data_IF_140749016718
#
_entry.id   IF_140749016718
#
_cell.length_a   1.000
_cell.length_b   1.000
_cell.length_c   1.000
_cell.angle_alpha   90.00
_cell.angle_beta   90.00
_cell.angle_gamma   90.00
#
_symmetry.space_group_name_H-M   'P 1'
#
loop_
_entity.id
_entity.type
_entity.pdbx_description
1 polymer ?
#
# COMPACT_ATOMS: atom_id res chain seq x y z
N UNK A 1 -19.35 -1.59 -0.66
CA UNK A 1 -17.45 -1.53 0.06
C UNK A 1 -16.97 -1.11 -1.18
N UNK A 2 -15.92 0.32 -0.67
CA UNK A 2 -15.41 1.20 -0.75
C UNK A 2 -13.87 0.85 -1.78
N UNK A 3 -13.98 1.14 -3.08
CA UNK A 3 -12.22 1.04 -3.92
C UNK A 3 -10.82 1.21 -3.24
N UNK A 4 -11.38 2.31 -2.59
CA UNK A 4 -10.33 3.54 -2.33
C UNK A 4 -10.80 4.35 -1.31
N UNK A 5 -10.34 4.73 0.15
CA UNK A 5 -10.39 5.75 0.93
C UNK A 5 -8.83 6.19 1.56
N UNK A 6 -9.18 7.53 1.34
CA UNK A 6 -7.99 8.36 2.00
C UNK A 6 -8.29 8.71 3.36
N UNK A 7 -7.11 8.63 3.96
CA UNK A 7 -7.20 8.90 5.78
C UNK A 7 -6.19 10.15 5.98
N UNK A 8 -6.45 10.51 6.95
CA UNK A 8 -5.73 11.54 7.59
C UNK A 8 -5.16 10.75 9.40
N UNK A 9 -3.83 10.74 9.55
CA UNK A 9 -3.43 10.29 10.22
C UNK A 9 -2.29 11.36 11.12
N UNK A 10 -2.40 12.29 10.79
CA UNK A 10 -1.68 13.46 10.96
C UNK A 10 0.07 13.00 10.50
N UNK A 11 0.34 12.26 9.66
CA UNK A 11 1.25 12.22 9.20
C UNK A 11 2.05 13.48 8.50
N UNK A 12 2.59 14.03 8.91
CA UNK A 12 3.57 15.40 8.68
C UNK A 12 4.35 15.08 7.75
N UNK A 13 4.73 16.34 6.40
CA UNK A 13 5.55 15.74 5.48
C UNK A 13 7.17 16.04 5.87
N UNK A 14 7.49 16.07 7.19
CA UNK A 14 8.53 16.17 7.69
C UNK A 14 8.94 14.22 8.37
N UNK A 15 8.17 13.68 8.41
CA UNK A 15 7.38 12.10 9.31
C UNK A 15 7.64 11.69 7.79
N UNK A 16 7.40 12.00 6.48
CA UNK A 16 7.36 11.34 5.51
C UNK A 16 9.04 11.71 4.84
N UNK A 17 9.28 12.73 5.09
CA UNK A 17 10.56 12.91 4.53
C UNK A 17 11.67 12.17 5.46
N UNK A 18 11.65 12.52 6.55
CA UNK A 18 12.89 11.34 7.40
C UNK A 18 12.38 9.75 7.02
N UNK A 19 11.21 9.10 7.11
CA UNK A 19 11.06 7.97 6.92
C UNK A 19 11.72 7.39 5.23
N UNK A 20 11.62 8.63 4.82
CA UNK A 20 11.62 8.30 3.05
C UNK A 20 13.71 8.44 3.25
N UNK A 21 14.79 8.86 4.00
CA UNK A 21 15.42 8.62 4.54
C UNK A 21 16.05 7.58 4.65
N UNK A 22 15.36 7.82 6.08
CA UNK A 22 15.53 5.74 6.68
C UNK A 22 15.59 4.60 5.42
N UNK A 23 14.26 4.48 4.66
CA UNK A 23 14.29 3.80 3.90
C UNK A 23 15.10 3.79 2.54
N UNK A 24 15.84 4.88 2.49
CA UNK A 24 17.02 5.23 0.81
C UNK A 24 18.61 4.17 1.77
N UNK A 25 18.51 4.38 3.09
CA UNK A 25 19.59 3.53 3.59
C UNK A 25 19.88 2.73 3.81
N UNK A 26 17.94 1.66 3.88
CA UNK A 26 18.38 0.07 3.74
C UNK A 26 19.35 -0.26 2.32
N UNK A 27 20.41 -0.97 2.76
CA UNK A 27 21.05 -1.63 1.94
C UNK A 27 20.55 -2.37 0.97
N UNK A 28 21.01 -2.41 -0.41
CA UNK A 28 20.28 -3.33 -1.28
C UNK A 28 20.37 -4.68 -0.63
N UNK A 29 21.55 -5.59 -0.39
CA UNK A 29 20.95 -6.83 -0.33
C UNK A 29 19.92 -6.93 0.94
N UNK A 30 19.19 -5.96 1.49
CA UNK A 30 17.31 -6.45 2.04
C UNK A 30 16.69 -6.45 0.79
N UNK A 31 17.07 -6.12 -0.20
CA UNK A 31 15.89 -5.75 -1.01
C UNK A 31 15.85 -7.20 -1.79
N UNK A 32 14.55 -7.03 -2.74
CA UNK A 32 14.52 -8.47 -3.47
C UNK A 32 13.30 -8.17 -4.83
N UNK A 33 13.84 -8.47 -6.00
CA UNK A 33 13.15 -7.79 -7.34
C UNK A 33 11.83 -8.98 -7.05
N UNK A 34 10.74 -8.72 -7.41
CA UNK A 34 9.90 -9.18 -7.53
C UNK A 34 9.28 -9.03 -8.76
N UNK A 35 9.57 -9.87 -9.88
CA UNK A 35 9.26 -10.23 -11.45
C UNK A 35 7.34 -10.05 -11.45
N UNK A 36 6.77 -10.84 -10.97
CA UNK A 36 5.19 -10.37 -10.85
C UNK A 36 4.31 -8.76 -11.25
N UNK A 37 4.97 -8.58 -9.74
CA UNK A 37 5.03 -7.22 -9.17
C UNK A 37 5.89 -5.89 -10.21
N UNK A 38 6.88 -6.64 -11.20
CA UNK A 38 7.68 -5.35 -11.71
C UNK A 38 8.84 -4.43 -10.55
N UNK A 39 8.29 -4.76 -9.77
CA UNK A 39 9.36 -3.76 -8.14
C UNK A 39 10.14 -4.43 -7.36
N UNK A 40 11.25 -3.66 -6.73
CA UNK A 40 11.68 -4.18 -5.99
C UNK A 40 10.85 -4.53 -4.21
N UNK A 41 11.02 -5.11 -3.31
CA UNK A 41 10.40 -5.26 -2.35
C UNK A 41 11.48 -5.51 -0.98
N UNK A 42 11.38 -4.74 0.18
CA UNK A 42 12.05 -4.71 1.49
C UNK A 42 11.17 -5.60 2.40
N UNK A 43 11.17 -6.46 3.00
CA UNK A 43 10.49 -6.74 4.29
C UNK A 43 10.78 -5.82 5.61
N UNK A 44 10.31 -5.32 6.38
CA UNK A 44 10.21 -4.59 8.04
C UNK A 44 9.84 -5.25 8.52
N UNK A 45 8.60 -6.13 8.99
CA UNK A 45 7.96 -6.84 9.75
C UNK A 45 7.23 -7.37 9.22
N UNK A 46 7.83 -8.78 9.86
CA UNK A 46 7.57 -10.29 9.08
C UNK A 46 6.40 -10.90 9.17
N UNK A 47 6.13 -12.13 8.93
CA UNK A 47 5.01 -12.86 9.41
C UNK A 47 4.90 -13.17 11.05
N UNK A 48 6.16 -13.38 11.97
CA UNK A 48 5.88 -13.55 12.88
C UNK A 48 5.97 -12.33 14.09
N UNK A 49 5.64 -11.10 13.13
CA UNK A 49 5.43 -9.90 13.82
C UNK A 49 6.72 -9.44 14.60
N UNK A 50 7.75 -9.31 13.86
CA UNK A 50 9.39 -9.06 14.19
C UNK A 50 9.63 -8.04 13.13
N UNK A 51 10.13 -7.44 13.97
CA UNK A 51 11.00 -6.58 13.57
C UNK A 51 12.03 -6.82 12.42
N UNK A 52 12.26 -6.75 11.16
CA UNK A 52 13.69 -7.52 10.80
C UNK A 52 14.84 -6.68 10.49
N UNK A 53 16.19 -6.85 10.53
CA UNK A 53 17.11 -6.28 10.47
C UNK A 53 16.88 -4.80 9.08
N UNK A 54 16.06 -5.14 8.30
CA UNK A 54 16.05 -3.69 7.38
C UNK A 54 15.15 -2.90 8.40
N UNK A 55 13.99 -3.46 9.04
CA UNK A 55 13.19 -2.87 9.77
C UNK A 55 13.23 -2.32 11.19
N UNK A 56 14.66 -2.72 11.16
CA UNK A 56 14.93 -2.10 12.70
C UNK A 56 16.04 -1.03 12.45
N UNK A 57 16.51 -0.38 11.26
CA UNK A 57 17.06 0.75 10.64
C UNK A 57 16.22 1.67 10.64
N UNK A 58 14.87 1.63 10.45
CA UNK A 58 13.84 2.77 10.33
C UNK A 58 13.21 3.15 11.67
N UNK A 59 13.80 3.42 12.51
CA UNK A 59 13.52 4.12 14.34
C UNK A 59 12.09 4.79 13.94
N UNK A 60 12.68 6.23 12.93
CA UNK A 60 11.27 7.25 12.76
C UNK A 60 10.01 6.02 12.08
N UNK A 61 10.29 5.39 11.47
CA UNK A 61 9.14 5.04 10.83
C UNK A 61 7.64 3.65 11.87
N UNK A 62 9.09 3.00 12.60
CA UNK A 62 8.51 2.21 13.73
C UNK A 62 7.97 3.15 14.83
N UNK A 63 8.35 4.34 15.57
CA UNK A 63 7.69 5.56 15.89
C UNK A 63 6.25 5.59 15.30
N UNK A 64 6.11 5.87 14.22
CA UNK A 64 4.70 6.60 13.14
C UNK A 64 4.18 5.50 13.15
N UNK A 65 4.88 4.25 13.15
CA UNK A 65 3.45 2.95 12.85
C UNK A 65 3.03 2.57 14.30
N UNK A 66 3.79 2.64 15.65
CA UNK A 66 2.91 2.80 16.84
C UNK A 66 2.41 3.72 17.19
N UNK A 67 2.87 5.27 17.20
CA UNK A 67 1.87 6.35 17.73
C UNK A 67 0.34 6.34 16.35
N UNK A 68 0.89 6.64 15.33
CA UNK A 68 0.04 6.75 14.18
C UNK A 68 -1.00 5.87 13.93
N UNK A 69 -0.22 4.95 13.22
CA UNK A 69 -0.92 3.69 12.44
C UNK A 69 -1.31 2.53 13.18
N UNK A 70 -0.98 1.82 14.32
CA UNK A 70 -1.11 1.07 14.89
C UNK A 70 -2.48 0.77 15.44
N UNK A 71 -2.59 2.14 16.21
CA UNK A 71 -4.00 2.21 17.11
C UNK A 71 -5.30 1.77 16.05
N UNK A 72 -5.00 1.93 14.82
CA UNK A 72 -6.35 2.29 14.00
C UNK A 72 -6.30 0.53 13.69
N UNK A 73 -5.10 -0.40 13.51
CA UNK A 73 -5.34 -1.86 12.64
C UNK A 73 -6.01 -2.56 13.84
N UNK A 74 -6.87 -3.13 13.05
CA UNK A 74 -7.71 -4.10 13.85
C UNK A 74 -6.69 -5.67 14.28
N UNK A 75 -5.76 -5.63 13.26
CA UNK A 75 -4.68 -6.89 13.76
C UNK A 75 -3.56 -6.46 13.25
N UNK A 76 -2.66 -7.09 13.80
CA UNK A 76 -1.11 -7.35 13.29
C UNK A 76 -1.42 -7.55 11.94
N UNK A 77 -0.55 -7.55 10.78
CA UNK A 77 -0.35 -7.77 9.80
C UNK A 77 1.51 -7.17 8.97
N UNK A 78 1.97 -8.32 8.27
CA UNK A 78 3.20 -7.37 7.81
C UNK A 78 3.22 -6.59 6.99
N UNK A 79 4.63 -5.49 7.18
CA UNK A 79 4.82 -4.50 6.29
C UNK A 79 6.14 -4.46 5.64
N UNK A 80 5.94 -4.14 4.65
CA UNK A 80 6.78 -3.95 3.37
C UNK A 80 6.78 -2.64 2.98
N UNK A 81 7.92 -2.70 1.90
CA UNK A 81 7.79 -1.35 1.39
C UNK A 81 7.89 -2.14 -0.25
N UNK A 82 7.13 -1.39 -1.50
CA UNK A 82 7.65 -1.82 -2.80
C UNK A 82 8.01 -0.36 -2.96
N UNK A 83 9.55 -0.76 -4.18
CA UNK A 83 9.88 0.33 -4.62
C UNK A 83 10.05 0.27 -6.25
N UNK A 84 8.85 0.89 -6.60
CA UNK A 84 8.72 0.81 -7.99
C UNK A 84 9.88 1.59 -9.15
N UNK A 85 10.56 1.50 -9.57
CA UNK A 85 11.64 2.50 -10.35
C UNK A 85 11.02 3.31 -11.53
N UNK A 86 11.95 3.84 -11.69
CA UNK A 86 11.42 4.92 -12.79
C UNK A 86 10.74 4.17 -13.89
N UNK A 87 9.83 4.68 -14.70
CA UNK A 87 9.37 3.87 -15.91
C UNK A 87 8.68 2.88 -16.06
N UNK A 88 9.13 2.18 -14.47
CA UNK A 88 8.16 0.53 -14.46
C UNK A 88 7.03 0.86 -14.11
N UNK A 89 6.20 -0.32 -14.20
CA UNK A 89 4.66 -0.02 -13.98
C UNK A 89 4.37 -1.40 -13.23
N UNK A 90 3.62 -1.53 -12.41
CA UNK A 90 2.94 -2.82 -11.62
C UNK A 90 1.44 -3.20 -12.73
N UNK A 91 1.65 -4.39 -12.66
CA UNK A 91 1.10 -5.04 -13.73
C UNK A 91 -0.59 -4.72 -12.87
N UNK A 92 -1.51 -5.10 -13.50
CA UNK A 92 -2.72 -5.02 -13.13
C UNK A 92 -3.13 -6.23 -12.10
N UNK A 93 -3.43 -6.11 -10.79
CA UNK A 93 -3.55 -7.21 -10.38
C UNK A 93 -4.60 -7.38 -9.05
N UNK A 94 -4.53 -8.31 -8.12
CA UNK A 94 -5.45 -8.39 -6.94
C UNK A 94 -4.67 -9.01 -6.14
N UNK A 95 -4.54 -8.25 -4.44
CA UNK A 95 -3.79 -8.45 -3.96
C UNK A 95 -4.18 -9.71 -2.58
N UNK A 96 -5.21 -10.30 -3.05
CA UNK A 96 -6.13 -11.26 -2.11
C UNK A 96 -6.86 -12.09 -2.72
N UNK A 97 -6.61 -13.49 -3.08
CA UNK A 97 -7.47 -14.41 -3.32
C UNK A 97 -8.54 -14.91 -3.07
N UNK A 98 -8.84 -14.60 -1.20
CA UNK A 98 -10.37 -14.77 -1.19
C UNK A 98 -10.99 -13.74 -1.03
N UNK A 99 -11.79 -13.75 -2.03
CA UNK A 99 -12.90 -12.84 -2.40
C UNK A 99 -13.90 -13.15 -1.38
N UNK A 100 -14.20 -14.47 -0.47
CA UNK A 100 -15.04 -14.36 0.65
C UNK A 100 -14.94 -13.77 1.91
N UNK A 101 -13.80 -13.05 2.16
CA UNK A 101 -13.34 -12.54 3.09
C UNK A 101 -13.30 -11.34 3.21
N UNK A 102 -13.72 -10.06 3.18
CA UNK A 102 -14.42 -8.67 3.28
C UNK A 102 -12.87 -7.94 3.58
N UNK A 103 -12.54 -8.14 5.24
CA UNK A 103 -11.46 -7.67 5.98
C UNK A 103 -10.08 -8.08 5.59
N UNK A 104 -9.82 -8.98 4.68
CA UNK A 104 -8.50 -9.29 3.80
C UNK A 104 -8.55 -8.09 2.29
N UNK A 105 -9.56 -7.52 2.32
CA UNK A 105 -9.29 -6.88 1.34
C UNK A 105 -8.84 -5.18 1.82
N UNK A 106 -8.67 -4.94 2.72
CA UNK A 106 -8.86 -3.89 3.40
C UNK A 106 -6.89 -3.72 3.89
N UNK A 107 -6.40 -2.62 2.60
CA UNK A 107 -4.53 -3.15 2.61
C UNK A 107 -4.32 -1.29 2.93
N UNK A 108 -3.92 -1.16 4.07
CA UNK A 108 -3.08 0.06 4.48
C UNK A 108 -1.86 0.57 3.87
N UNK A 109 -1.73 1.53 3.01
CA UNK A 109 -1.07 2.41 2.15
C UNK A 109 -0.52 3.79 2.83
N UNK A 110 0.86 3.70 2.83
CA UNK A 110 1.74 5.06 2.99
C UNK A 110 2.40 5.43 1.60
N UNK A 111 2.02 6.03 0.74
CA UNK A 111 2.99 7.03 -0.39
C UNK A 111 3.73 7.73 0.13
N UNK A 112 5.52 7.37 -0.03
CA UNK A 112 6.63 8.52 -0.06
C UNK A 112 6.92 9.18 -0.61
N UNK A 113 7.41 8.87 -1.74
CA UNK A 113 7.49 9.71 -2.88
C UNK A 113 6.77 9.65 -4.36
N UNK A 114 6.93 9.96 -5.53
CA UNK A 114 6.65 9.53 -6.55
C UNK A 114 5.54 10.43 -6.66
N UNK A 115 5.14 9.89 -8.17
CA UNK A 115 3.64 10.47 -8.69
C UNK A 115 2.59 9.89 -7.79
N UNK A 116 1.61 10.54 -6.85
CA UNK A 116 0.77 9.92 -6.42
C UNK A 116 -0.56 8.90 -6.76
N UNK A 117 -1.18 9.93 -8.05
CA UNK A 117 -2.08 9.98 -8.87
C UNK A 117 -1.83 8.65 -10.18
N UNK A 118 -0.60 7.74 -9.95
CA UNK A 118 -0.29 7.15 -10.63
C UNK A 118 -0.98 5.65 -10.44
N UNK A 119 -1.50 5.28 -9.35
CA UNK A 119 -2.04 4.44 -9.25
C UNK A 119 -4.05 4.34 -9.61
N UNK A 120 -4.46 3.18 -10.38
CA UNK A 120 -5.97 3.28 -11.20
C UNK A 120 -6.11 1.81 -10.58
N UNK A 121 -7.16 1.78 -10.39
CA UNK A 121 -8.54 0.96 -10.36
C UNK A 121 -9.14 0.28 -11.88
N UNK A 122 -9.17 -0.70 -12.03
CA UNK A 122 -10.21 -0.91 -13.40
C UNK A 122 -11.49 -0.91 -13.02
N UNK A 123 -12.84 -0.37 -13.88
CA UNK A 123 -13.87 0.23 -13.52
C UNK A 123 -14.55 -1.38 -14.10
N UNK A 124 -15.90 -1.36 -14.43
CA UNK A 124 -16.50 -2.65 -14.66
C UNK A 124 -16.83 -2.82 -16.66
N UNK A 125 -15.49 -1.68 -17.19
CA UNK A 125 -15.83 -2.00 -18.53
C UNK A 125 -14.16 -2.12 -19.08
N UNK A 126 -13.19 -2.59 -17.34
CA UNK A 126 -12.20 -2.16 -17.49
C UNK A 126 -11.01 -1.35 -18.06
N UNK A 127 -11.49 0.03 -18.13
CA UNK A 127 -10.98 1.35 -18.05
C UNK A 127 -10.39 1.67 -16.70
N UNK A 128 -9.21 2.39 -16.93
CA UNK A 128 -8.55 2.80 -15.75
C UNK A 128 -9.15 4.23 -14.90
N UNK A 129 -9.43 3.88 -13.71
CA UNK A 129 -9.57 5.08 -12.71
C UNK A 129 -8.98 5.38 -11.70
N UNK A 130 -8.15 6.62 -12.19
CA UNK A 130 -7.42 6.92 -11.51
C UNK A 130 -7.35 7.49 -10.11
N UNK A 131 -6.60 6.73 -8.69
CA UNK A 131 -6.81 7.76 -7.30
C UNK A 131 -6.34 8.24 -7.38
N UNK A 132 -6.63 9.38 -6.47
CA UNK A 132 -6.45 10.68 -6.40
C UNK A 132 -5.23 11.40 -4.95
N UNK A 133 -4.41 12.12 -5.27
CA UNK A 133 -3.07 12.12 -4.48
C UNK A 133 -2.96 12.69 -3.11
N UNK A 134 -3.20 11.29 -2.92
CA UNK A 134 -3.24 11.46 -1.06
C UNK A 134 -1.76 10.13 -0.38
N UNK A 135 -1.34 11.09 0.31
CA UNK A 135 -0.08 10.15 0.59
C UNK A 135 -0.96 8.70 2.12
N UNK A 136 -1.81 8.66 2.82
CA UNK A 136 -1.69 7.92 3.50
C UNK A 136 -3.45 7.58 3.02
N UNK A 137 -4.14 5.78 2.61
CA UNK A 137 -5.00 5.96 1.99
C UNK A 137 -5.20 4.35 2.43
N UNK A 138 -6.53 3.51 2.46
CA UNK A 138 -6.70 2.64 2.25
C UNK A 138 -7.20 1.97 1.12
N UNK A 139 -6.97 0.56 -0.05
CA UNK A 139 -6.75 -0.27 -0.48
C UNK A 139 -8.04 -1.70 -0.65
N UNK A 140 -9.10 -1.57 -1.32
CA UNK A 140 -9.37 -2.80 -1.24
C UNK A 140 -8.59 -3.81 -2.01
N UNK A 141 -7.85 -4.04 -1.67
CA UNK A 141 -6.74 -5.78 -2.20
C UNK A 141 -7.79 -6.22 -3.78
N UNK A 142 -8.85 -6.30 -3.17
CA UNK A 142 -9.42 -7.38 -4.08
C UNK A 142 -9.91 -6.73 -5.09
N UNK A 143 -10.05 -5.48 -5.82
CA UNK A 143 -10.32 -4.52 -6.67
C UNK A 143 -8.73 -5.01 -7.53
N UNK A 144 -9.56 -4.97 -8.95
CA UNK A 144 -8.40 -4.81 -9.68
C UNK A 144 -7.71 -3.77 -9.99
N UNK A 145 -6.09 -3.27 -9.63
CA UNK A 145 -5.49 -1.83 -9.44
C UNK A 145 -3.80 -2.50 -10.27
N UNK A 146 -3.42 -1.42 -10.34
CA UNK A 146 -1.61 -1.40 -10.89
C UNK A 146 -1.54 0.25 -10.88
N UNK A 147 -0.28 0.39 -11.58
CA UNK A 147 0.60 1.67 -10.89
C UNK A 147 0.80 1.88 -12.27
N UNK A 148 0.50 2.72 -13.84
CA UNK A 148 1.21 3.52 -14.04
C UNK A 148 2.60 4.02 -14.14
N UNK A 149 3.61 3.43 -15.32
CA UNK A 149 5.07 4.10 -15.61
C UNK A 149 5.12 5.57 -15.09
N UNK A 150 5.83 5.94 -13.93
CA UNK A 150 6.06 7.29 -13.41
C UNK A 150 7.83 7.39 -13.38
N UNK A 151 8.17 8.43 -12.21
CA UNK A 151 9.13 8.08 -11.30
C UNK A 151 9.36 7.22 -10.20
N UNK A 152 10.46 7.30 -9.93
CA UNK A 152 10.29 6.13 -8.75
C UNK A 152 9.62 6.86 -7.42
N UNK A 153 8.97 5.17 -6.96
CA UNK A 153 8.00 5.46 -6.32
C UNK A 153 8.56 4.30 -5.05
N UNK A 154 8.26 4.97 -3.60
CA UNK A 154 8.24 4.38 -2.86
C UNK A 154 7.15 4.00 -1.83
N UNK A 155 6.67 2.95 -1.27
CA UNK A 155 5.06 3.21 -1.08
C UNK A 155 5.35 1.86 0.53
N UNK A 156 5.24 1.81 1.29
CA UNK A 156 4.64 1.41 2.90
C UNK A 156 3.43 0.37 2.34
N UNK A 157 3.76 -0.65 2.40
CA UNK A 157 2.37 -0.99 2.41
C UNK A 157 2.36 -1.81 3.58
N UNK A 158 0.88 -2.03 4.50
CA UNK A 158 0.45 -2.70 5.55
C UNK A 158 -0.60 -3.71 5.05
N UNK A 159 -0.11 -5.60 5.13
CA UNK A 159 -1.08 -6.45 5.39
C UNK A 159 -2.51 -6.40 6.09
N UNK A 160 -2.58 -5.58 6.89
CA UNK A 160 -3.62 -5.81 8.25
C UNK A 160 -5.01 -4.69 7.95
N UNK A 161 -6.00 -5.61 8.57
CA UNK A 161 -7.65 -4.93 8.26
C UNK A 161 -7.26 -3.92 8.94
N UNK A 162 -8.06 -2.87 8.92
CA UNK A 162 -8.08 -1.54 9.39
C UNK A 162 -9.72 -1.42 10.11
N UNK A 163 -9.26 -0.92 11.41
CA UNK A 163 -10.48 -0.55 12.13
C UNK A 163 -11.79 0.21 11.89
N UNK A 164 -13.33 -0.37 11.71
CA UNK A 164 -14.24 -0.01 11.42
C UNK A 164 -14.16 -0.20 9.41
N UNK A 165 -15.29 -0.08 9.23
CA UNK A 165 -15.57 -0.70 7.64
C UNK A 165 -16.39 0.68 6.86
N UNK A 166 -17.32 1.37 7.87
CA UNK A 166 -17.98 2.04 6.49
C UNK A 166 -17.62 3.69 7.29
N UNK A 167 -16.89 4.25 8.71
CA UNK A 167 -16.57 4.98 9.14
C UNK A 167 -15.51 5.28 9.62
N UNK A 168 -14.79 6.20 9.40
CA UNK A 168 -13.90 6.46 9.75
C UNK A 168 -13.86 8.02 10.38
N UNK A 169 -13.51 8.69 11.37
CA UNK A 169 -13.53 9.27 11.61
C UNK A 169 -12.37 11.11 11.07
N UNK A 170 -11.78 10.70 10.41
CA UNK A 170 -10.59 10.66 10.35
C UNK A 170 -10.58 10.81 8.49
N UNK A 171 -11.53 10.57 7.65
CA UNK A 171 -11.95 10.01 6.08
C UNK A 171 -11.63 11.39 5.67
N UNK A 172 -10.72 11.34 4.57
CA UNK A 172 -10.51 12.75 4.09
C UNK A 172 -11.51 12.77 2.47
N UNK A 173 -11.29 11.15 2.16
CA UNK A 173 -12.19 11.33 1.03
C UNK A 173 -12.21 9.86 0.31
N UNK A 174 -13.52 9.05 0.02
CA UNK A 174 -13.86 7.92 -0.65
C UNK A 174 -14.00 8.34 -1.87
N UNK A 175 -13.39 6.78 -2.75
CA UNK A 175 -14.08 6.03 -3.91
C UNK A 175 -14.89 5.01 -4.08
N UNK A 176 -15.36 4.89 -4.44
CA UNK A 176 -15.91 4.01 -5.25
C UNK A 176 -16.03 3.77 -7.25
N UNK A 177 -15.80 2.50 -7.02
CA UNK A 177 -15.25 2.48 -8.74
C UNK A 177 -16.22 0.86 -8.80
N UNK A 178 -16.92 1.14 -9.63
CA UNK A 178 -18.17 -0.03 -10.33
C UNK A 178 -17.16 -1.62 -10.37
N UNK A 179 -17.33 -2.55 -9.79
CA UNK A 179 -16.24 -3.68 -9.88
C UNK A 179 -15.96 -4.24 -11.01
N UNK A 180 -15.24 -4.60 -12.05
CA UNK A 180 -14.75 -5.53 -13.04
C UNK A 180 -15.43 -7.08 -12.90
N UNK A 181 -15.50 -7.66 -14.11
CA UNK A 181 -15.45 -9.25 -14.42
C UNK A 181 -14.00 -9.69 -13.67
N UNK A 182 -13.80 -10.02 -12.96
CA UNK A 182 -11.98 -10.22 -12.95
C UNK A 182 -12.26 -12.07 -13.58
N UNK A 183 -10.88 -11.56 -13.95
CA UNK A 183 -9.89 -12.20 -14.65
C UNK A 183 -8.81 -12.98 -14.18
N UNK A 184 -8.44 -14.34 -14.31
CA UNK A 184 -7.77 -15.27 -14.04
C UNK A 184 -5.37 -14.64 -14.21
N UNK A 185 -5.82 -13.77 -14.78
CA UNK A 185 -4.56 -13.41 -15.31
C UNK A 185 -4.10 -12.31 -14.15
N UNK A 186 -5.16 -12.00 -13.00
CA UNK A 186 -4.73 -10.40 -12.14
C UNK A 186 -4.75 -11.23 -11.15
N UNK A 187 -5.09 -12.65 -10.73
CA UNK A 187 -4.76 -13.52 -9.73
C UNK A 187 -3.08 -13.86 -10.15
N UNK A 188 -2.25 -13.11 -8.71
CA UNK A 188 -0.83 -13.37 -8.52
C UNK A 188 -0.78 -14.42 -7.14
N UNK A 189 -0.30 -15.47 -7.58
CA UNK A 189 -0.27 -16.42 -6.42
C UNK A 189 1.22 -16.16 -5.78
#
# INVERSE_FOLDING_TARGET
MFTYKAIDLNITKDDIDLITKEIKSIPEKHWFFNEYRNCDIVRLYDKNFIWTEAGKLCSHLIDVYIKKIKPNLSKKGKIHILRTRKGNSIPTHIDCHQIQIPEFHQKFRLALTGKLSNLYFLDKNDNKVYAPNYHTYILNGGHPHGLDPAEEKLTICLGSPWKGEDSYDNELYTMNVSFPKLKKEWIQW
#
